data_IF_135936494785
#
_entry.id   IF_135936494785
#
_cell.length_a   1.000
_cell.length_b   1.000
_cell.length_c   1.000
_cell.angle_alpha   90.00
_cell.angle_beta   90.00
_cell.angle_gamma   90.00
#
_symmetry.space_group_name_H-M   'P 1'
#
loop_
_entity.id
_entity.type
_entity.pdbx_description
1 polymer ?
#
# COMPACT_ATOMS: atom_id res chain seq x y z
N UNK A 1 3.39 5.38 -4.61
CA UNK A 1 2.23 4.74 -5.01
C UNK A 1 2.12 4.95 -6.62
N UNK A 2 1.67 3.80 -7.11
CA UNK A 2 1.14 4.06 -8.47
C UNK A 2 -0.05 3.73 -8.64
N UNK A 3 -1.28 4.23 -9.44
CA UNK A 3 -2.41 3.76 -9.49
C UNK A 3 -3.03 4.14 -11.08
N UNK A 4 -3.52 3.30 -11.70
CA UNK A 4 -4.18 3.31 -12.89
C UNK A 4 -5.45 3.39 -13.16
N UNK A 5 -6.61 4.13 -13.70
CA UNK A 5 -7.25 3.91 -13.96
C UNK A 5 -8.23 5.65 -13.67
N UNK A 6 -9.76 5.45 -13.41
CA UNK A 6 -9.95 6.38 -13.96
C UNK A 6 -10.26 7.63 -12.70
N UNK A 7 -9.80 9.17 -12.62
CA UNK A 7 -9.13 9.51 -11.56
C UNK A 7 -10.19 9.68 -9.94
N UNK A 8 -11.34 9.84 -10.18
CA UNK A 8 -12.39 9.65 -9.20
C UNK A 8 -12.42 8.35 -8.57
N UNK A 9 -12.20 6.95 -9.27
CA UNK A 9 -12.29 5.93 -8.60
C UNK A 9 -10.66 5.70 -7.81
N UNK A 10 -9.55 6.40 -8.79
CA UNK A 10 -8.12 5.58 -8.06
C UNK A 10 -7.46 6.86 -6.80
N UNK A 11 -8.26 7.95 -6.95
CA UNK A 11 -7.35 9.15 -6.02
C UNK A 11 -8.03 8.19 -4.34
N UNK A 12 -9.78 7.66 -4.36
CA UNK A 12 -9.95 6.99 -2.74
C UNK A 12 -9.26 6.08 -2.51
N UNK A 13 -8.64 4.73 -3.69
CA UNK A 13 -7.87 3.91 -3.30
C UNK A 13 -6.22 4.33 -2.86
N UNK A 14 -5.54 5.49 -3.64
CA UNK A 14 -4.50 6.11 -3.53
C UNK A 14 -4.60 6.86 -2.25
N UNK A 15 -5.60 7.17 -1.77
CA UNK A 15 -5.54 8.07 -0.52
C UNK A 15 -5.87 6.96 0.71
N UNK A 16 -6.37 5.56 0.30
CA UNK A 16 -6.20 4.64 1.60
C UNK A 16 -4.81 4.24 1.58
N UNK A 17 -4.68 3.37 0.58
CA UNK A 17 -3.17 3.05 0.74
C UNK A 17 -1.98 3.91 1.11
N UNK A 18 -2.06 4.88 0.75
CA UNK A 18 -1.23 6.28 1.91
C UNK A 18 -1.20 5.95 3.04
N UNK A 19 -2.57 6.19 3.56
CA UNK A 19 -3.09 6.10 4.99
C UNK A 19 -2.46 4.83 5.72
N UNK A 20 -2.47 3.71 5.15
CA UNK A 20 -1.94 2.47 5.12
C UNK A 20 -0.22 2.79 5.31
N UNK A 21 0.13 2.78 4.21
CA UNK A 21 1.72 2.77 3.95
C UNK A 21 2.56 3.78 4.53
N UNK A 22 1.86 5.18 5.23
CA UNK A 22 1.77 5.82 5.94
C UNK A 22 2.53 5.39 7.53
N UNK A 23 1.88 4.27 8.18
CA UNK A 23 2.07 3.98 9.03
C UNK A 23 3.47 3.24 9.20
N UNK A 24 3.78 2.74 8.90
CA UNK A 24 5.02 1.66 8.21
C UNK A 24 6.14 2.20 7.34
N UNK A 25 5.65 3.24 7.07
CA UNK A 25 7.15 4.46 6.15
C UNK A 25 7.12 5.65 7.32
N UNK A 26 6.84 5.96 8.64
CA UNK A 26 7.44 7.39 8.99
C UNK A 26 8.06 7.83 8.58
N UNK A 27 8.11 9.38 8.82
CA UNK A 27 9.68 10.06 8.12
C UNK A 27 9.61 9.86 6.74
N UNK A 28 8.71 8.77 6.08
CA UNK A 28 10.07 8.82 4.72
C UNK A 28 8.37 9.19 3.33
N UNK A 29 9.23 10.61 2.30
CA UNK A 29 8.15 10.92 1.77
C UNK A 29 7.47 9.96 1.32
N UNK A 30 5.99 9.74 0.87
CA UNK A 30 5.27 9.16 -0.20
C UNK A 30 4.88 9.84 -1.13
N UNK A 31 5.11 9.40 -2.16
CA UNK A 31 4.96 9.87 -3.66
C UNK A 31 4.04 9.42 -4.17
N UNK A 32 2.78 10.37 -5.00
CA UNK A 32 1.61 9.69 -5.65
C UNK A 32 1.45 9.75 -6.74
N UNK A 33 1.57 8.53 -7.80
CA UNK A 33 1.32 9.21 -9.09
C UNK A 33 -0.20 8.48 -9.54
N UNK A 34 -0.75 9.54 -10.60
CA UNK A 34 -1.95 8.36 -11.33
C UNK A 34 -1.63 8.50 -12.55
N UNK A 35 -1.79 7.02 -13.14
CA UNK A 35 -0.96 7.02 -14.52
C UNK A 35 -2.26 6.88 -15.04
N UNK A 36 -2.23 7.26 -16.70
CA UNK A 36 -3.22 7.45 -17.54
C UNK A 36 -3.22 8.81 -18.73
N UNK A 37 -4.15 8.89 -19.45
CA UNK A 37 -4.20 10.11 -20.66
C UNK A 37 -5.15 11.02 -19.63
N UNK A 38 -6.03 11.11 -18.31
CA UNK A 38 -6.99 12.17 -18.26
C UNK A 38 -5.95 13.66 -17.87
N UNK A 39 -6.70 14.41 -17.80
CA UNK A 39 -6.06 15.72 -17.14
C UNK A 39 -5.70 15.23 -16.09
N UNK A 40 -4.12 16.03 -15.08
CA UNK A 40 -3.46 15.49 -14.15
C UNK A 40 -2.99 13.96 -14.42
N UNK A 41 -3.15 13.10 -14.80
CA UNK A 41 -2.38 11.75 -14.81
C UNK A 41 -0.90 11.87 -15.63
N UNK A 42 -0.50 10.72 -15.32
CA UNK A 42 0.93 10.61 -15.93
C UNK A 42 0.74 9.58 -17.15
N UNK A 43 0.93 10.15 -18.32
CA UNK A 43 0.74 8.85 -19.48
C UNK A 43 2.00 7.85 -19.23
N UNK A 44 1.48 6.55 -19.72
CA UNK A 44 2.35 5.72 -19.23
C UNK A 44 3.81 5.26 -19.90
N UNK A 45 4.09 6.60 -20.91
CA UNK A 45 5.12 6.61 -21.62
C UNK A 45 6.13 7.36 -20.80
N UNK A 46 5.66 8.26 -20.07
CA UNK A 46 6.46 9.17 -19.08
C UNK A 46 6.46 8.72 -17.90
N UNK A 47 5.82 7.66 -17.41
CA UNK A 47 6.09 7.52 -15.86
C UNK A 47 7.17 7.45 -15.51
N UNK A 48 8.31 6.35 -16.37
CA UNK A 48 9.74 5.95 -15.78
C UNK A 48 10.76 7.49 -15.51
N UNK A 49 10.24 8.66 -16.56
CA UNK A 49 11.01 9.31 -16.65
C UNK A 49 10.34 10.37 -15.64
N UNK A 50 8.76 10.28 -15.17
CA UNK A 50 8.77 11.07 -13.65
C UNK A 50 9.30 10.30 -12.71
N UNK A 51 9.12 9.11 -12.25
CA UNK A 51 10.09 8.47 -10.82
C UNK A 51 11.37 8.93 -11.03
N UNK A 52 12.07 8.82 -12.13
CA UNK A 52 13.36 9.11 -12.07
C UNK A 52 13.61 10.54 -11.70
N UNK A 53 12.82 11.56 -11.52
CA UNK A 53 13.06 12.73 -11.00
C UNK A 53 13.15 12.75 -9.49
N UNK A 54 12.37 11.71 -9.01
CA UNK A 54 12.60 11.80 -7.72
C UNK A 54 14.02 11.93 -6.58
N UNK A 55 14.11 12.40 -5.78
CA UNK A 55 14.76 12.65 -4.73
C UNK A 55 15.20 11.61 -4.26
N UNK A 56 16.55 10.77 -4.52
CA UNK A 56 17.26 9.91 -3.62
C UNK A 56 17.19 9.97 -1.99
N UNK A 57 16.23 9.89 -1.40
CA UNK A 57 16.32 10.27 0.03
C UNK A 57 16.86 9.37 1.16
N UNK A 58 16.89 7.68 0.71
CA UNK A 58 16.93 6.51 1.25
C UNK A 58 18.15 6.02 1.41
N UNK A 59 19.10 5.65 2.15
CA UNK A 59 20.18 5.08 2.13
C UNK A 59 19.94 3.32 1.88
N UNK A 60 21.03 2.47 1.08
CA UNK A 60 20.90 1.10 0.77
C UNK A 60 19.77 0.15 1.96
N UNK A 61 20.55 0.63 3.28
CA UNK A 61 19.94 -0.31 4.40
C UNK A 61 18.96 -0.07 4.82
N UNK A 62 18.27 1.15 4.91
CA UNK A 62 16.85 2.05 4.66
C UNK A 62 15.95 1.38 3.39
N UNK A 63 16.53 1.70 2.62
CA UNK A 63 15.50 0.41 1.92
C UNK A 63 15.42 -0.40 2.20
N UNK A 64 16.02 -1.72 2.45
CA UNK A 64 16.18 -3.11 3.08
C UNK A 64 15.50 -3.25 4.78
N UNK A 65 15.52 -2.28 5.39
CA UNK A 65 14.30 -2.05 6.37
C UNK A 65 13.35 -1.63 5.90
N UNK A 66 12.84 -1.01 5.24
CA UNK A 66 11.38 -0.25 4.56
C UNK A 66 10.84 -1.64 4.30
N UNK A 67 11.54 -2.34 3.05
CA UNK A 67 10.99 -3.40 2.30
C UNK A 67 9.99 -4.34 3.21
N UNK A 68 11.54 -4.91 4.26
CA UNK A 68 10.42 -5.96 5.40
C UNK A 68 9.64 -5.35 6.32
N UNK A 69 9.61 -4.17 6.59
CA UNK A 69 8.55 -3.52 7.30
C UNK A 69 7.17 -3.39 6.23
N UNK A 70 7.16 -3.33 5.28
CA UNK A 70 6.35 -3.23 4.40
C UNK A 70 5.70 -4.78 3.53
N UNK A 71 6.82 -5.50 3.59
CA UNK A 71 6.07 -7.06 3.34
C UNK A 71 5.89 -7.66 4.69
N UNK A 72 5.65 -7.38 5.74
CA UNK A 72 5.49 -8.06 7.46
C UNK A 72 3.71 -7.86 7.24
N UNK A 73 3.47 -7.01 6.28
CA UNK A 73 2.16 -5.84 6.41
C UNK A 73 1.11 -6.61 5.88
N UNK A 74 2.09 -6.82 4.51
CA UNK A 74 1.39 -7.43 3.15
C UNK A 74 0.45 -8.70 3.68
N UNK A 75 1.35 -9.52 4.45
CA UNK A 75 1.14 -10.99 4.67
C UNK A 75 0.59 -10.64 6.33
N UNK A 76 -1.41 -10.21 5.84
CA UNK A 76 -1.99 -10.13 7.41
C UNK A 76 -1.86 -11.02 7.79
N UNK A 77 -1.02 -11.09 9.57
CA UNK A 77 -1.56 -11.80 10.80
C UNK A 77 -2.82 -10.98 11.27
N UNK A 78 -3.85 -12.03 10.67
CA UNK A 78 -5.19 -11.91 11.76
C UNK A 78 -4.47 -11.40 13.17
N UNK A 79 -4.37 -10.96 13.87
CA UNK A 79 -4.07 -11.22 15.50
C UNK A 79 -5.16 -11.74 16.02
N UNK A 80 -5.35 -13.03 16.08
CA UNK A 80 -6.02 -13.67 16.59
C UNK A 80 -5.40 -13.60 18.08
N UNK A 81 -5.89 -12.91 18.99
CA UNK A 81 -5.42 -12.67 20.48
C UNK A 81 -5.12 -14.92 20.82
N UNK A 82 -3.79 -14.58 21.05
CA UNK A 82 -3.29 -15.71 21.39
C UNK A 82 -3.68 -16.88 23.20
N UNK A 83 -5.24 -15.54 23.38
CA UNK A 83 -5.65 -16.29 24.89
C UNK A 83 -6.32 -17.83 24.11
N UNK A 84 -6.64 -18.21 25.41
CA UNK A 84 -7.45 -19.81 25.21
C UNK A 84 -8.70 -19.61 24.66
N UNK A 85 -8.96 -19.75 23.51
CA UNK A 85 -9.88 -19.55 22.86
C UNK A 85 -11.54 -20.17 23.73
N UNK A 86 -12.30 -19.16 23.87
CA UNK A 86 -13.46 -19.47 24.97
C UNK A 86 -13.82 -20.95 24.40
N UNK A 87 -13.79 -22.38 24.89
CA UNK A 87 -14.72 -23.26 24.90
C UNK A 87 -16.30 -23.14 24.45
N UNK A 88 -16.73 -23.04 23.98
CA UNK A 88 -18.03 -22.38 23.50
C UNK A 88 -18.55 -22.16 21.67
N UNK A 89 -17.51 -21.08 21.23
CA UNK A 89 -18.22 -20.92 20.34
C UNK A 89 -17.80 -21.64 18.95
N UNK A 90 -18.68 -22.36 18.23
CA UNK A 90 -18.69 -22.77 17.03
C UNK A 90 -18.64 -22.08 15.91
N UNK A 91 -17.42 -22.67 15.26
CA UNK A 91 -17.46 -21.01 13.85
C UNK A 91 -18.77 -21.79 12.80
N UNK A 92 -19.13 -20.85 12.54
CA UNK A 92 -20.59 -21.04 11.60
C UNK A 92 -19.65 -21.63 10.53
N UNK A 93 -20.17 -22.93 9.87
CA UNK A 93 -19.16 -23.07 8.53
C UNK A 93 -19.94 -22.90 7.26
N UNK A 94 -19.31 -22.03 6.55
CA UNK A 94 -19.20 -21.81 5.11
C UNK A 94 -19.82 -21.17 4.84
N UNK A 95 -19.99 -19.45 4.25
CA UNK A 95 -20.28 -19.01 3.01
C UNK A 95 -19.64 -19.72 2.08
N UNK A 96 -20.53 -20.56 1.50
CA UNK A 96 -20.48 -20.82 -0.06
C UNK A 96 -21.45 -20.45 -0.40
N UNK A 97 -21.24 -19.74 -1.47
CA UNK A 97 -22.99 -19.16 -2.64
C UNK A 97 -22.43 -17.86 -2.95
#
# INVERSE_FOLDING_TARGET
LVSEGPPQRVATLLANERRRTSRFAPDIPIHEIQSGDEPGQVSLRKLNARIMKFPRVLRPEEVTSLRKRLEAVSSSPIPIPKGPLPKGTKMPKGMRG
#
